data_IF_008176941731
#
_entry.id   IF_008176941731
#
_cell.length_a   1.000
_cell.length_b   1.000
_cell.length_c   1.000
_cell.angle_alpha   90.00
_cell.angle_beta   90.00
_cell.angle_gamma   90.00
#
_symmetry.space_group_name_H-M   'P 1'
#
loop_
_entity.id
_entity.type
_entity.pdbx_description
1 polymer ?
#
# COMPACT_ATOMS: atom_id res chain seq x y z
N UNK A 1 -40.47 14.40 -25.73
CA UNK A 1 -39.05 15.27 -25.11
C UNK A 1 -39.51 15.48 -23.44
N UNK A 2 -38.87 14.64 -22.50
CA UNK A 2 -37.40 14.33 -22.06
C UNK A 2 -37.57 12.89 -21.25
N UNK A 3 -37.03 11.77 -21.61
CA UNK A 3 -36.46 10.83 -20.88
C UNK A 3 -36.79 10.56 -19.27
N UNK A 4 -37.89 9.12 -19.16
CA UNK A 4 -38.03 8.20 -18.13
C UNK A 4 -36.65 7.34 -17.84
N UNK A 5 -35.53 8.04 -17.42
CA UNK A 5 -34.61 7.50 -16.64
C UNK A 5 -34.12 8.68 -15.97
N UNK A 6 -34.11 8.26 -14.91
CA UNK A 6 -33.59 8.57 -13.53
C UNK A 6 -33.98 7.67 -12.26
N UNK A 7 -32.51 6.53 -13.59
CA UNK A 7 -32.30 5.31 -12.88
C UNK A 7 -30.65 5.76 -12.06
N UNK A 8 -30.85 6.83 -11.69
CA UNK A 8 -29.19 7.45 -11.18
C UNK A 8 -29.57 7.44 -9.61
N UNK A 9 -30.00 6.87 -8.57
CA UNK A 9 -28.92 7.06 -7.45
C UNK A 9 -27.68 6.10 -7.62
N UNK A 10 -27.02 6.62 -8.00
CA UNK A 10 -25.58 5.82 -8.14
C UNK A 10 -25.47 5.58 -6.61
N UNK A 11 -25.71 4.42 -6.20
CA UNK A 11 -25.33 3.65 -4.78
C UNK A 11 -24.03 4.58 -4.12
N UNK A 12 -24.35 5.39 -3.51
CA UNK A 12 -23.37 6.14 -3.31
C UNK A 12 -21.84 5.45 -2.37
N UNK A 13 -21.03 5.03 -3.07
CA UNK A 13 -20.07 4.55 -3.29
C UNK A 13 -18.78 5.89 -2.94
N UNK A 14 -19.14 5.61 -1.77
CA UNK A 14 -18.09 6.80 -1.29
C UNK A 14 -16.64 6.87 -2.16
N UNK A 15 -16.30 7.12 -2.84
CA UNK A 15 -14.80 7.19 -3.82
C UNK A 15 -14.07 7.84 -2.50
N UNK A 16 -13.48 6.87 -1.71
CA UNK A 16 -12.56 6.96 -1.28
C UNK A 16 -11.14 7.70 -1.41
N UNK A 17 -10.58 7.44 -2.57
CA UNK A 17 -9.68 8.01 -3.24
C UNK A 17 -10.51 9.42 -3.68
N UNK A 18 -11.53 10.36 -4.12
CA UNK A 18 -11.76 11.17 -4.23
C UNK A 18 -10.94 12.79 -3.98
N UNK A 19 -10.21 12.18 -1.98
CA UNK A 19 -9.08 12.82 -1.68
C UNK A 19 -8.06 12.91 -1.56
N UNK A 20 -7.78 11.92 -2.52
CA UNK A 20 -5.88 11.66 -2.58
C UNK A 20 -5.39 11.47 -1.42
N UNK A 21 -5.89 10.41 -0.62
CA UNK A 21 -5.65 10.18 0.65
C UNK A 21 -3.78 9.84 0.96
N UNK A 22 -3.72 9.07 -0.27
CA UNK A 22 -2.08 8.03 -0.21
C UNK A 22 -1.04 9.32 -0.82
N UNK A 23 -0.28 9.56 0.21
CA UNK A 23 0.86 10.61 -0.07
C UNK A 23 2.67 9.73 -0.73
N UNK A 24 3.23 10.21 -0.96
CA UNK A 24 4.82 9.74 -1.44
C UNK A 24 4.63 9.15 -2.43
N UNK A 25 3.77 9.35 -3.79
CA UNK A 25 3.52 8.93 -4.73
C UNK A 25 2.71 7.33 -4.77
N UNK A 26 1.93 7.33 -3.44
CA UNK A 26 1.38 5.93 -4.01
C UNK A 26 -0.07 5.80 -4.27
N UNK A 27 -0.48 5.30 -4.81
CA UNK A 27 -1.87 4.69 -6.22
C UNK A 27 -2.58 4.71 -5.09
N UNK A 28 -3.37 5.02 -5.14
CA UNK A 28 -4.70 4.70 -4.15
C UNK A 28 -5.74 3.98 -5.11
N UNK A 29 -6.59 2.91 -4.65
CA UNK A 29 -7.49 1.71 -5.04
C UNK A 29 -8.86 2.18 -4.10
N UNK A 30 -9.74 2.11 -5.10
CA UNK A 30 -10.93 2.11 -3.96
C UNK A 30 -11.47 0.64 -4.04
N UNK A 31 -12.28 0.56 -2.68
CA UNK A 31 -12.91 -0.48 -1.92
C UNK A 31 -14.08 -0.29 -1.69
N UNK A 32 -14.34 -1.28 -1.18
CA UNK A 32 -16.14 -1.81 -1.20
C UNK A 32 -16.52 -1.29 0.11
N UNK A 33 -16.75 -0.01 0.33
CA UNK A 33 -16.86 0.99 1.94
C UNK A 33 -15.46 1.45 2.62
N UNK A 34 -14.04 1.15 1.68
CA UNK A 34 -12.73 1.42 2.03
C UNK A 34 -12.07 2.10 0.95
N UNK A 35 -10.54 2.80 1.51
CA UNK A 35 -9.46 2.75 0.31
C UNK A 35 -8.69 1.70 1.02
N UNK A 36 -7.71 1.71 -0.09
CA UNK A 36 -5.96 0.99 0.20
C UNK A 36 -4.79 1.49 -0.20
N UNK A 37 -3.99 2.00 -0.29
CA UNK A 37 -2.91 2.64 -0.76
C UNK A 37 -1.69 1.39 -1.20
N UNK A 38 -1.40 1.30 -3.04
CA UNK A 38 -0.37 0.88 -3.37
C UNK A 38 1.07 1.79 -3.05
N UNK A 39 1.86 2.00 -1.99
CA UNK A 39 2.91 2.53 -1.70
C UNK A 39 4.20 2.51 -2.82
N UNK A 40 5.10 3.48 -2.96
CA UNK A 40 6.22 3.09 -3.75
C UNK A 40 7.43 2.38 -2.82
N UNK A 41 8.03 1.66 -3.51
CA UNK A 41 9.31 0.99 -2.28
C UNK A 41 9.62 1.89 -1.69
N UNK A 42 10.26 1.82 -0.61
CA UNK A 42 10.60 2.32 0.63
C UNK A 42 9.36 2.64 1.54
N UNK A 43 8.41 3.56 1.10
CA UNK A 43 7.19 3.77 1.81
C UNK A 43 6.01 2.84 2.28
N UNK A 44 5.55 2.91 3.55
CA UNK A 44 4.58 2.15 4.16
C UNK A 44 3.72 3.11 5.21
N UNK A 45 2.69 2.24 5.68
CA UNK A 45 1.85 3.04 6.34
C UNK A 45 0.24 3.39 5.93
N UNK A 46 -0.55 3.14 6.42
CA UNK A 46 -2.66 3.53 5.98
C UNK A 46 -2.15 4.23 4.27
N UNK A 47 -1.50 5.23 4.30
CA UNK A 47 -1.41 6.41 3.23
C UNK A 47 -0.35 6.79 2.47
N UNK A 48 0.77 5.86 2.86
CA UNK A 48 2.43 5.72 2.44
C UNK A 48 3.38 7.12 3.10
N UNK A 49 2.58 7.59 4.29
CA UNK A 49 2.94 8.78 4.97
C UNK A 49 4.50 8.08 6.02
N UNK A 50 4.72 6.44 5.74
CA UNK A 50 6.22 6.26 6.75
C UNK A 50 6.81 5.72 5.75
N UNK A 51 8.23 6.49 5.58
CA UNK A 51 9.48 5.70 5.14
C UNK A 51 9.65 4.32 5.29
N UNK A 52 9.38 3.69 5.15
CA UNK A 52 10.09 1.90 5.29
C UNK A 52 11.21 1.91 4.79
N UNK A 53 12.21 1.61 6.13
CA UNK A 53 13.72 1.83 6.01
C UNK A 53 13.52 0.39 5.62
N UNK A 54 14.43 -0.48 4.59
CA UNK A 54 14.32 -1.20 3.60
C UNK A 54 15.04 -2.32 5.10
N UNK A 55 13.96 -2.94 5.46
CA UNK A 55 15.07 -4.22 6.29
C UNK A 55 15.77 -5.15 5.57
N UNK A 56 16.82 -4.79 5.78
CA UNK A 56 18.14 -5.45 4.99
C UNK A 56 17.68 -7.05 5.27
N UNK A 57 16.95 -8.00 4.73
CA UNK A 57 16.85 -9.37 4.76
C UNK A 57 18.03 -9.85 4.27
N UNK A 58 18.73 -10.12 4.78
CA UNK A 58 20.50 -11.09 4.63
C UNK A 58 19.90 -12.10 3.76
N UNK A 59 19.93 -11.67 2.08
CA UNK A 59 20.25 -12.87 1.27
C UNK A 59 21.00 -14.04 1.46
N UNK A 60 21.31 -14.28 2.38
CA UNK A 60 22.10 -16.17 1.54
C UNK A 60 21.26 -16.63 0.88
N UNK A 61 22.72 -16.68 -0.27
CA UNK A 61 22.55 -18.62 -0.22
C UNK A 61 23.51 -18.48 -1.98
N UNK A 62 25.04 -18.72 -2.20
CA UNK A 62 25.61 -19.64 -2.07
C UNK A 62 27.20 -19.53 -2.14
N UNK A 63 28.19 -19.83 -1.33
CA UNK A 63 29.25 -20.46 -1.34
C UNK A 63 30.46 -19.04 -0.56
N UNK A 64 29.91 -19.18 0.43
CA UNK A 64 31.22 -19.14 1.86
C UNK A 64 32.31 -17.94 1.40
N UNK A 65 32.26 -17.22 2.63
CA UNK A 65 33.18 -16.76 3.99
C UNK A 65 32.96 -15.51 3.73
N UNK A 66 32.56 -14.94 5.38
CA UNK A 66 32.99 -13.97 6.05
C UNK A 66 32.35 -13.73 7.37
N UNK A 67 32.91 -14.09 8.79
CA UNK A 67 32.40 -14.37 9.94
C UNK A 67 31.41 -12.43 10.19
N UNK A 68 30.70 -11.96 11.00
CA UNK A 68 29.86 -11.12 11.42
C UNK A 68 28.95 -10.70 11.01
N UNK A 69 27.19 -10.98 10.93
CA UNK A 69 26.60 -10.04 11.01
C UNK A 69 25.57 -11.61 11.57
N UNK A 70 25.03 -11.28 12.93
CA UNK A 70 24.31 -12.17 13.44
C UNK A 70 22.47 -11.60 12.84
N UNK A 71 22.27 -11.88 12.10
CA UNK A 71 20.87 -12.07 11.40
C UNK A 71 19.73 -12.39 12.31
N UNK A 72 19.34 -11.08 13.38
CA UNK A 72 18.22 -11.26 13.97
C UNK A 72 16.81 -10.88 13.07
N UNK A 73 16.97 -11.61 11.99
CA UNK A 73 15.78 -11.80 11.27
C UNK A 73 14.43 -12.32 12.47
N UNK A 74 14.06 -11.59 12.88
CA UNK A 74 12.84 -11.56 14.12
C UNK A 74 11.65 -12.43 13.34
N UNK A 75 11.09 -13.42 13.35
CA UNK A 75 10.14 -13.89 12.48
C UNK A 75 9.06 -12.86 12.82
N UNK A 76 8.57 -12.75 11.55
CA UNK A 76 6.51 -11.59 12.02
C UNK A 76 6.08 -12.93 12.61
N UNK A 77 5.51 -12.55 13.94
CA UNK A 77 4.47 -12.85 14.77
C UNK A 77 3.68 -11.74 15.74
#
# INVERSE_FOLDING_TARGET
>A
QISLVAAWRCSAKRHFCSNNPCVNGGTCVNLWGSFSCDCLLGFGGQNCERGEKRRKTNAAILSGRILRFKITTYKDG
#
